data_IF_616703702133
#
_entry.id   IF_616703702133
#
_cell.length_a   1.000
_cell.length_b   1.000
_cell.length_c   1.000
_cell.angle_alpha   90.00
_cell.angle_beta   90.00
_cell.angle_gamma   90.00
#
_symmetry.space_group_name_H-M   'P 1'
#
loop_
_entity.id
_entity.type
_entity.pdbx_description
1 polymer ?
#
# COMPACT_ATOMS: atom_id res chain seq x y z
N UNK A 1 -13.33 7.29 -11.88
CA UNK A 1 -12.48 6.40 -12.98
C UNK A 1 -13.71 5.88 -13.42
N UNK A 2 -13.38 5.92 -14.88
CA UNK A 2 -14.52 4.84 -15.86
C UNK A 2 -13.89 4.09 -16.97
N UNK A 3 -14.11 3.37 -17.59
CA UNK A 3 -13.98 2.31 -18.32
C UNK A 3 -15.60 1.99 -19.21
N UNK A 4 -15.42 1.39 -20.44
CA UNK A 4 -16.42 1.28 -21.08
C UNK A 4 -16.61 -0.20 -20.71
N UNK A 5 -17.54 -1.25 -19.88
CA UNK A 5 -17.19 -2.49 -20.04
C UNK A 5 -17.48 -3.52 -21.34
N UNK A 6 -16.96 -4.44 -21.48
CA UNK A 6 -16.80 -5.13 -22.74
C UNK A 6 -18.24 -5.74 -22.90
N UNK A 7 -18.86 -5.91 -21.51
CA UNK A 7 -20.25 -6.37 -21.81
C UNK A 7 -20.98 -5.90 -20.38
N UNK A 8 -22.20 -5.17 -21.01
CA UNK A 8 -23.10 -4.40 -20.07
C UNK A 8 -23.89 -5.75 -19.51
N UNK A 9 -23.64 -5.83 -18.11
CA UNK A 9 -25.15 -6.60 -16.81
C UNK A 9 -25.42 -5.82 -16.61
N UNK A 10 -26.66 -5.91 -17.15
CA UNK A 10 -27.66 -5.37 -16.39
C UNK A 10 -27.99 -4.86 -14.51
N UNK A 11 -27.57 -6.31 -13.81
CA UNK A 11 -27.30 -6.22 -12.45
C UNK A 11 -26.05 -5.30 -12.07
N UNK A 12 -25.29 -5.22 -12.81
CA UNK A 12 -23.74 -4.53 -12.26
C UNK A 12 -24.27 -2.92 -12.42
N UNK A 13 -24.90 -2.62 -13.81
CA UNK A 13 -25.29 -1.30 -13.90
C UNK A 13 -26.11 -0.45 -12.92
N UNK A 14 -26.97 -1.43 -12.00
CA UNK A 14 -27.94 -1.03 -11.26
C UNK A 14 -27.49 -0.32 -9.87
N UNK A 15 -26.50 -1.43 -9.66
CA UNK A 15 -25.71 -0.93 -8.14
C UNK A 15 -24.87 -0.03 -8.57
N UNK A 16 -24.28 0.58 -9.39
CA UNK A 16 -23.22 1.85 -9.70
C UNK A 16 -23.97 2.77 -9.96
N UNK A 17 -23.83 4.02 -9.05
CA UNK A 17 -24.12 5.58 -9.40
C UNK A 17 -23.73 6.08 -11.14
N UNK A 18 -22.59 4.95 -11.74
CA UNK A 18 -22.79 5.61 -12.54
C UNK A 18 -22.19 3.86 -13.55
N UNK A 19 -22.76 3.62 -14.52
CA UNK A 19 -23.26 2.36 -15.50
C UNK A 19 -21.30 2.16 -16.27
N UNK A 20 -20.35 3.16 -16.09
CA UNK A 20 -18.75 3.09 -16.61
C UNK A 20 -17.82 3.12 -15.33
N UNK A 21 -18.43 3.45 -13.67
CA UNK A 21 -17.47 3.21 -12.86
C UNK A 21 -16.77 1.43 -12.77
N UNK A 22 -15.71 2.09 -12.46
CA UNK A 22 -14.68 0.74 -12.63
C UNK A 22 -15.00 0.44 -10.45
N UNK A 23 -15.11 -1.16 -10.52
CA UNK A 23 -15.38 -1.85 -9.49
C UNK A 23 -14.49 -2.03 -8.99
N UNK A 24 -13.97 -1.86 -7.42
CA UNK A 24 -12.81 -2.67 -6.83
C UNK A 24 -12.09 -4.22 -7.56
N UNK A 25 -13.51 -4.27 -7.50
CA UNK A 25 -13.30 -6.28 -7.61
C UNK A 25 -12.60 -6.04 -9.13
N UNK A 26 -12.87 -5.18 -9.81
CA UNK A 26 -12.08 -5.55 -11.50
C UNK A 26 -10.84 -4.87 -10.74
N UNK A 27 -10.06 -3.91 -10.27
CA UNK A 27 -8.79 -3.32 -10.14
C UNK A 27 -8.29 -4.92 -9.51
N UNK A 28 -8.57 -5.00 -8.56
CA UNK A 28 -8.00 -6.53 -8.18
C UNK A 28 -7.74 -7.61 -8.73
N UNK A 29 -8.38 -7.55 -9.70
CA UNK A 29 -8.41 -8.85 -10.60
C UNK A 29 -7.68 -8.79 -11.74
N UNK A 30 -7.27 -7.44 -12.20
CA UNK A 30 -6.85 -6.99 -13.32
C UNK A 30 -5.07 -7.14 -12.76
N UNK A 31 -5.18 -6.77 -11.33
CA UNK A 31 -4.11 -6.87 -11.12
C UNK A 31 -3.40 -7.90 -10.39
N UNK A 32 -3.77 -9.01 -10.18
CA UNK A 32 -3.49 -10.43 -10.17
C UNK A 32 -3.42 -10.90 -11.60
N UNK A 33 -4.23 -10.35 -12.56
CA UNK A 33 -3.70 -10.79 -13.90
C UNK A 33 -2.41 -10.07 -14.46
N UNK A 34 -2.49 -9.65 -14.52
CA UNK A 34 -0.72 -8.66 -14.23
C UNK A 34 0.13 -9.12 -13.72
N UNK A 35 0.35 -9.82 -12.44
CA UNK A 35 1.08 -9.91 -11.68
C UNK A 35 1.49 -11.80 -11.86
N UNK A 36 0.40 -12.15 -12.45
CA UNK A 36 0.68 -13.49 -13.03
C UNK A 36 1.77 -13.57 -14.23
N UNK A 37 1.02 -12.72 -14.97
CA UNK A 37 1.96 -12.56 -16.50
C UNK A 37 3.05 -11.97 -16.24
N UNK A 38 3.20 -11.20 -15.53
CA UNK A 38 4.67 -11.05 -14.94
C UNK A 38 5.87 -12.07 -14.64
N UNK A 39 5.16 -12.44 -13.58
CA UNK A 39 5.86 -14.07 -13.50
C UNK A 39 6.69 -13.68 -12.89
N UNK A 40 6.92 -12.92 -11.52
CA UNK A 40 7.66 -12.26 -10.47
C UNK A 40 7.43 -13.48 -9.01
N UNK A 41 6.54 -13.91 -8.92
CA UNK A 41 6.25 -14.62 -7.69
C UNK A 41 6.32 -16.19 -7.70
N UNK A 42 6.81 -16.81 -8.80
CA UNK A 42 6.88 -18.35 -8.67
C UNK A 42 7.34 -19.02 -8.02
N UNK A 43 6.31 -19.91 -7.30
CA UNK A 43 6.45 -20.87 -6.22
C UNK A 43 5.84 -20.29 -4.95
N UNK A 44 5.48 -18.60 -4.68
CA UNK A 44 4.87 -18.37 -3.74
C UNK A 44 3.48 -18.80 -3.66
N UNK A 45 2.64 -18.97 -2.69
CA UNK A 45 1.29 -19.39 -2.18
C UNK A 45 0.93 -18.09 -2.39
N UNK A 46 -0.67 -18.44 -2.54
CA UNK A 46 -1.61 -17.24 -3.61
C UNK A 46 -1.89 -16.03 -2.46
N UNK A 47 -1.96 -16.60 -0.87
CA UNK A 47 -1.79 -15.44 0.27
C UNK A 47 -1.07 -15.20 0.51
N UNK A 48 0.16 -15.20 0.03
CA UNK A 48 1.21 -14.72 -0.18
C UNK A 48 2.07 -13.26 -1.17
N UNK A 49 1.31 -13.91 -2.18
CA UNK A 49 1.55 -12.86 -3.03
C UNK A 49 0.81 -11.52 -2.93
N UNK A 50 1.32 -10.68 -3.47
CA UNK A 50 1.08 -9.19 -3.11
C UNK A 50 -0.35 -8.86 -3.72
N UNK A 51 -0.87 -7.81 -3.39
CA UNK A 51 -2.38 -7.98 -4.14
C UNK A 51 -1.98 -6.13 -4.78
N UNK A 52 -3.65 -5.68 -4.39
CA UNK A 52 -3.55 -4.17 -5.15
C UNK A 52 -3.22 -3.18 -4.19
N UNK A 53 -3.56 -3.43 -3.14
CA UNK A 53 -3.56 -2.61 -1.77
C UNK A 53 -2.23 -2.25 -1.59
N UNK A 54 -1.41 -2.70 -1.81
CA UNK A 54 -0.37 -3.03 -1.68
C UNK A 54 0.75 -2.23 -2.57
N UNK A 55 0.53 -1.93 -3.58
CA UNK A 55 0.84 -0.39 -4.54
C UNK A 55 1.11 0.91 -3.64
N UNK A 56 -0.39 0.67 -2.57
CA UNK A 56 -0.32 1.99 -1.85
C UNK A 56 0.84 2.38 -0.94
N UNK A 57 0.96 0.67 -0.36
CA UNK A 57 1.67 0.91 0.83
C UNK A 57 3.62 0.70 -0.32
N UNK A 58 3.70 0.18 -1.34
CA UNK A 58 5.14 0.38 -2.04
C UNK A 58 4.96 2.33 -2.12
N UNK A 59 3.87 2.88 -2.53
CA UNK A 59 4.03 4.40 -3.11
C UNK A 59 4.86 4.97 -1.77
N UNK A 60 3.85 4.41 -0.99
CA UNK A 60 3.88 5.78 1.04
C UNK A 60 5.80 4.75 1.32
N UNK A 61 6.39 3.80 1.06
CA UNK A 61 7.23 3.60 1.09
C UNK A 61 8.48 4.50 0.20
N UNK A 62 8.41 4.38 -0.93
CA UNK A 62 9.14 5.35 -1.60
C UNK A 62 8.93 6.73 -1.50
N UNK A 63 7.88 7.47 -1.20
CA UNK A 63 7.81 8.76 -0.63
C UNK A 63 8.52 8.95 0.44
N UNK A 64 8.35 8.46 1.78
CA UNK A 64 9.71 8.32 2.50
C UNK A 64 11.16 8.09 2.31
N UNK A 65 11.42 7.15 1.62
CA UNK A 65 12.85 7.14 0.86
C UNK A 65 13.06 8.35 0.10
N UNK A 66 12.58 8.97 -0.43
CA UNK A 66 12.44 10.02 -1.38
C UNK A 66 13.16 11.09 -0.27
N UNK A 67 12.71 11.27 0.89
CA UNK A 67 12.36 12.44 1.84
C UNK A 67 11.16 13.08 1.96
N UNK A 68 10.13 12.63 1.53
CA UNK A 68 8.69 12.95 1.08
C UNK A 68 7.87 12.71 1.75
N UNK A 69 6.77 13.46 2.22
CA UNK A 69 5.76 13.27 3.31
C UNK A 69 5.00 12.45 2.32
N UNK A 70 4.59 11.11 2.10
CA UNK A 70 3.85 10.13 1.98
C UNK A 70 2.25 10.69 2.66
N UNK A 71 2.28 10.83 3.16
CA UNK A 71 0.94 11.15 4.21
C UNK A 71 0.05 11.85 3.89
N UNK A 72 0.53 13.01 3.35
CA UNK A 72 -0.36 14.23 2.51
C UNK A 72 -0.96 13.56 0.89
N UNK A 73 -0.50 12.61 0.51
CA UNK A 73 -0.29 11.79 -0.64
C UNK A 73 -1.53 11.17 -0.87
N UNK A 74 -1.57 10.11 0.28
CA UNK A 74 -2.20 9.15 0.78
C UNK A 74 -3.71 9.83 1.23
N UNK A 75 -3.74 11.13 1.95
CA UNK A 75 -4.81 11.37 2.27
C UNK A 75 -5.72 11.04 3.67
N UNK A 76 -4.36 10.67 4.14
CA UNK A 76 -4.96 9.66 5.42
C UNK A 76 -5.05 10.85 6.61
N UNK A 77 -5.89 10.68 7.19
CA UNK A 77 -6.27 11.75 8.34
C UNK A 77 -5.63 11.55 9.53
N UNK A 78 -4.78 10.00 9.84
CA UNK A 78 -4.34 9.84 10.83
C UNK A 78 -2.82 9.05 10.66
N UNK A 79 -2.18 8.95 11.57
CA UNK A 79 -0.72 8.83 11.43
C UNK A 79 -0.53 7.25 11.88
N UNK A 80 -1.54 6.43 12.28
CA UNK A 80 -1.88 5.34 12.66
C UNK A 80 -2.23 4.50 11.31
N UNK A 81 -3.16 5.08 10.05
CA UNK A 81 -3.21 4.40 9.38
C UNK A 81 -2.25 4.47 8.20
N UNK A 82 -0.83 5.19 8.08
CA UNK A 82 0.30 5.13 7.38
C UNK A 82 1.19 4.47 8.03
N UNK A 83 1.01 3.94 9.57
CA UNK A 83 2.25 3.16 10.37
C UNK A 83 1.89 1.51 9.59
N UNK A 84 0.26 1.42 9.53
CA UNK A 84 0.28 -0.54 8.92
C UNK A 84 0.36 -0.37 7.67
N UNK A 85 0.40 0.40 6.55
CA UNK A 85 1.09 0.24 5.12
C UNK A 85 2.31 0.20 5.67
N UNK A 86 3.34 0.88 5.98
CA UNK A 86 4.60 0.95 6.52
C UNK A 86 5.02 0.01 6.84
N UNK A 87 4.61 -0.88 7.79
CA UNK A 87 5.05 -2.05 8.87
C UNK A 87 5.55 -3.54 7.86
N UNK A 88 4.86 -3.41 6.79
CA UNK A 88 5.16 -4.65 6.06
C UNK A 88 6.50 -4.18 5.09
N UNK A 89 7.07 -2.86 5.03
CA UNK A 89 8.06 -2.47 4.17
C UNK A 89 9.41 -1.92 5.21
N UNK A 90 9.07 -1.84 6.48
CA UNK A 90 10.10 -2.17 7.38
C UNK A 90 11.21 -3.21 7.10
N UNK A 91 12.09 -2.33 5.87
CA UNK A 91 13.82 -2.78 6.23
C UNK A 91 14.09 -2.80 8.14
N UNK A 92 14.54 -3.14 8.73
CA UNK A 92 15.07 -3.15 10.27
C UNK A 92 15.58 -2.00 10.20
N UNK A 93 15.64 -0.71 10.53
CA UNK A 93 16.47 0.22 11.09
C UNK A 93 17.06 -0.05 12.04
N UNK A 94 18.25 -0.36 12.11
CA UNK A 94 19.18 -0.36 13.56
C UNK A 94 19.46 0.93 13.89
N UNK A 95 18.65 1.06 14.90
CA UNK A 95 19.44 2.52 15.22
C UNK A 95 20.78 2.18 16.59
N UNK A 96 22.01 2.71 15.83
CA UNK A 96 23.23 2.77 16.63
C UNK A 96 22.80 3.64 18.11
N UNK A 97 22.65 3.09 19.36
CA UNK A 97 22.21 4.13 20.78
C UNK A 97 23.61 4.60 21.81
N UNK A 98 24.24 5.18 21.14
CA UNK A 98 25.52 5.47 22.40
C UNK A 98 24.66 6.00 23.35
N UNK A 99 25.07 5.26 24.62
CA UNK A 99 24.90 5.77 25.85
C UNK A 99 25.76 6.19 26.33
N UNK A 100 25.89 7.66 26.44
CA UNK A 100 26.22 9.35 26.59
C UNK A 100 26.10 10.02 27.67
N UNK A 101 24.72 9.23 28.35
CA UNK A 101 24.57 9.93 29.90
C UNK A 101 25.56 9.74 30.76
N UNK A 102 26.12 10.73 31.07
CA UNK A 102 27.20 11.25 32.47
C UNK A 102 26.41 11.37 33.29
N UNK A 103 26.39 10.15 34.29
CA UNK A 103 25.44 10.15 35.47
C UNK A 103 26.03 11.06 36.57
N UNK A 104 27.42 11.60 36.55
CA UNK A 104 27.76 12.43 37.63
C UNK A 104 27.51 13.51 37.38
N UNK A 105 26.68 14.27 35.89
CA UNK A 105 26.05 15.60 35.85
C UNK A 105 24.74 15.76 36.33
N UNK A 106 23.68 15.06 37.28
CA UNK A 106 22.94 14.59 37.61
C UNK A 106 22.82 14.45 38.87
N UNK A 107 24.03 13.85 39.50
CA UNK A 107 23.93 13.10 40.98
C UNK A 107 24.62 14.40 42.01
N UNK A 108 24.91 15.63 41.59
CA UNK A 108 25.56 16.78 42.57
C UNK A 108 25.11 16.69 43.89
#
# INVERSE_FOLDING_TARGET
MHRKPDRLKQKQAQTKDHWTKVEERYLTRAFKEAREAAECYKGWKEEEMPGFHEVRALSLHLYKKAGKDGQKIAGHASEGMTKNYQRDHEEIIWSEAIPDLNINEITG
#
